data_IF_119252139972
#
_entry.id   IF_119252139972
#
_cell.length_a   1.000
_cell.length_b   1.000
_cell.length_c   1.000
_cell.angle_alpha   90.00
_cell.angle_beta   90.00
_cell.angle_gamma   90.00
#
_symmetry.space_group_name_H-M   'P 1'
#
loop_
_entity.id
_entity.type
_entity.pdbx_description
1 polymer ?
#
# COMPACT_ATOMS: atom_id res chain seq x y z
N UNK A 1 -17.01 7.86 13.94
CA UNK A 1 -16.82 6.54 13.42
C UNK A 1 -15.53 5.70 14.18
N UNK A 2 -15.70 4.45 14.15
CA UNK A 2 -14.31 3.36 14.61
C UNK A 2 -14.14 2.84 13.67
N UNK A 3 -13.45 2.71 12.70
CA UNK A 3 -13.05 1.71 11.65
C UNK A 3 -13.37 0.05 12.32
N UNK A 4 -13.80 -0.52 11.25
CA UNK A 4 -14.22 -1.63 11.44
C UNK A 4 -13.02 -2.59 11.53
N UNK A 5 -12.74 -3.71 12.39
CA UNK A 5 -11.99 -4.28 12.36
C UNK A 5 -10.87 -4.64 11.67
N UNK A 6 -11.14 -5.25 9.94
CA UNK A 6 -10.40 -5.40 9.26
C UNK A 6 -9.81 -4.09 8.69
N UNK A 7 -10.23 -3.00 8.34
CA UNK A 7 -9.70 -1.52 8.30
C UNK A 7 -9.14 -1.03 9.20
N UNK A 8 -8.78 -1.25 10.29
CA UNK A 8 -7.92 -0.87 11.38
C UNK A 8 -6.56 -1.72 11.54
N UNK A 9 -6.86 -3.18 11.10
CA UNK A 9 -5.46 -4.15 10.99
C UNK A 9 -4.82 -3.45 9.55
N UNK A 10 -5.70 -3.49 8.46
CA UNK A 10 -4.50 -2.74 7.67
C UNK A 10 -4.11 -1.37 7.78
N UNK A 11 -4.50 -0.80 8.32
CA UNK A 11 -3.99 0.58 8.46
C UNK A 11 -2.77 0.54 9.65
N UNK A 12 -2.59 -0.79 10.00
CA UNK A 12 -1.75 -0.19 11.42
C UNK A 12 -0.64 -1.25 9.92
N UNK A 13 -0.63 -1.97 9.13
CA UNK A 13 0.54 -2.31 8.43
C UNK A 13 0.97 -1.09 7.49
N UNK A 14 0.43 -0.35 7.20
CA UNK A 14 0.91 0.87 6.42
C UNK A 14 1.89 1.99 7.11
N UNK A 15 1.61 1.42 9.05
CA UNK A 15 3.27 2.48 9.56
C UNK A 15 4.33 1.93 9.05
N UNK A 16 4.89 0.54 8.22
CA UNK A 16 5.80 -0.40 8.08
C UNK A 16 6.31 0.59 6.52
N UNK A 17 5.21 0.34 5.87
CA UNK A 17 5.08 0.89 4.19
C UNK A 17 5.50 2.41 4.08
N UNK A 18 4.95 3.32 5.49
CA UNK A 18 5.47 4.78 5.19
C UNK A 18 6.71 4.49 6.12
N UNK A 19 7.77 3.91 6.65
CA UNK A 19 8.39 4.23 7.46
C UNK A 19 9.67 3.62 6.28
N UNK A 20 9.14 2.63 5.46
CA UNK A 20 10.24 1.93 4.20
C UNK A 20 10.09 3.48 3.35
N UNK A 21 8.98 4.42 2.57
CA UNK A 21 9.31 5.22 2.16
C UNK A 21 10.00 5.94 2.41
N UNK A 22 9.76 6.82 3.85
CA UNK A 22 10.62 7.82 4.54
C UNK A 22 12.24 7.36 4.41
N UNK A 23 12.25 6.25 4.32
CA UNK A 23 13.92 5.49 4.31
C UNK A 23 14.57 5.74 2.93
N UNK A 24 14.00 5.64 1.82
CA UNK A 24 13.97 5.22 1.05
C UNK A 24 14.10 6.92 0.33
N UNK A 25 13.53 7.91 0.76
CA UNK A 25 13.25 9.65 0.27
C UNK A 25 14.43 10.05 0.94
N UNK A 26 15.08 9.72 2.43
CA UNK A 26 16.16 10.09 2.87
C UNK A 26 17.39 9.38 2.31
N UNK A 27 17.72 8.51 1.94
CA UNK A 27 18.86 7.81 1.46
C UNK A 27 19.68 8.49 0.23
N UNK A 28 20.25 9.68 0.38
CA UNK A 28 20.95 10.08 -0.42
C UNK A 28 22.42 9.65 -0.34
N UNK A 29 22.84 8.83 0.29
CA UNK A 29 24.65 8.79 -0.43
C UNK A 29 24.65 6.88 -1.07
N UNK A 30 25.45 6.56 -1.49
CA UNK A 30 25.38 5.10 -2.05
C UNK A 30 25.36 4.21 -1.19
N UNK A 31 26.03 4.40 0.25
CA UNK A 31 26.03 3.00 1.30
C UNK A 31 24.27 2.97 1.35
N UNK A 32 23.45 4.09 1.75
CA UNK A 32 22.43 3.62 2.03
C UNK A 32 21.52 3.37 0.93
N UNK A 33 21.75 4.08 0.22
CA UNK A 33 21.22 2.86 -1.41
C UNK A 33 21.17 1.87 -1.32
N UNK A 34 22.41 1.18 -1.42
CA UNK A 34 22.92 -0.24 -1.44
C UNK A 34 22.24 -1.27 -0.38
N UNK A 35 22.00 -0.32 0.48
CA UNK A 35 21.65 -1.49 1.61
C UNK A 35 20.04 -0.96 1.26
N UNK A 36 19.04 -0.16 0.90
CA UNK A 36 17.75 -0.31 0.50
C UNK A 36 17.52 -1.17 -0.88
N UNK A 37 18.47 -1.50 -1.72
CA UNK A 37 18.44 -2.34 -2.80
C UNK A 37 18.57 -3.67 -2.41
N UNK A 38 19.59 -4.04 -1.19
CA UNK A 38 19.54 -5.40 -0.60
C UNK A 38 18.49 -5.99 -0.18
N UNK A 39 17.12 -4.60 0.72
CA UNK A 39 16.52 -5.02 2.10
C UNK A 39 14.99 -4.78 1.39
N UNK A 40 14.82 -3.74 0.37
CA UNK A 40 13.32 -3.96 0.31
C UNK A 40 12.45 -5.19 -0.66
N UNK A 41 13.54 -5.77 -1.75
CA UNK A 41 12.90 -6.78 -2.38
C UNK A 41 12.84 -7.96 -0.85
N UNK A 42 12.83 -8.17 0.33
CA UNK A 42 12.69 -8.82 1.54
C UNK A 42 11.26 -8.48 1.97
N UNK A 43 11.71 -6.66 2.11
CA UNK A 43 10.60 -6.17 2.94
C UNK A 43 9.14 -6.36 1.96
N UNK A 44 9.10 -6.45 0.60
CA UNK A 44 8.03 -6.12 -0.33
C UNK A 44 7.54 -7.85 0.04
N UNK A 45 8.31 -8.60 -0.56
CA UNK A 45 7.55 -9.96 -0.36
C UNK A 45 7.11 -10.38 1.29
N UNK A 46 7.58 -9.81 2.36
CA UNK A 46 7.27 -10.31 3.26
C UNK A 46 6.20 -8.95 3.91
N UNK A 47 5.98 -8.20 4.01
CA UNK A 47 5.14 -6.98 4.54
C UNK A 47 4.28 -6.67 3.45
N UNK A 48 4.73 -6.22 2.31
CA UNK A 48 4.20 -5.00 1.24
C UNK A 48 2.61 -6.11 0.34
N UNK A 49 3.41 -7.25 -0.30
CA UNK A 49 2.88 -8.06 -0.86
C UNK A 49 1.21 -8.97 -0.32
N UNK A 50 1.42 -9.41 0.92
CA UNK A 50 0.12 -10.17 1.84
C UNK A 50 -0.73 -8.98 2.19
N UNK A 51 -0.25 -7.68 2.15
CA UNK A 51 -1.07 -6.50 2.62
C UNK A 51 -1.78 -6.43 1.17
N UNK A 52 -1.23 -6.09 0.31
CA UNK A 52 -2.18 -5.94 -0.81
C UNK A 52 -2.55 -7.04 -1.25
N UNK A 53 -2.34 -8.46 -1.34
CA UNK A 53 -3.53 -9.37 -1.29
C UNK A 53 -4.27 -9.29 -0.32
N UNK A 54 -4.90 -9.28 0.70
CA UNK A 54 -5.61 -9.35 1.68
C UNK A 54 -6.87 -8.82 0.79
N UNK A 55 -6.18 -6.85 0.72
CA UNK A 55 -7.24 -6.12 -0.01
C UNK A 55 -7.70 -6.48 -1.29
N UNK A 56 -6.64 -6.95 -1.99
CA UNK A 56 -7.38 -7.50 -3.59
C UNK A 56 -8.62 -8.76 -3.20
N UNK A 57 -8.03 -9.59 -2.42
CA UNK A 57 -9.07 -10.40 -1.69
C UNK A 57 -10.24 -10.63 -0.77
N UNK A 58 -10.32 -9.11 -0.29
CA UNK A 58 -11.15 -8.92 0.65
C UNK A 58 -12.04 -7.46 0.64
N UNK A 59 -11.42 -6.73 0.77
CA UNK A 59 -12.02 -5.68 0.80
C UNK A 59 -12.29 -5.06 -0.85
N UNK A 60 -11.12 -4.75 -1.46
CA UNK A 60 -11.77 -4.51 -3.41
C UNK A 60 -13.33 -4.89 -3.45
N UNK A 61 -13.30 -6.38 -4.03
CA UNK A 61 -14.05 -7.49 -4.48
C UNK A 61 -15.39 -6.43 -3.71
N UNK A 62 -15.42 -6.38 -2.52
CA UNK A 62 -16.66 -5.00 -1.77
C UNK A 62 -16.99 -4.27 -2.44
N UNK A 63 -16.01 -3.01 -2.54
CA UNK A 63 -15.99 -2.09 -3.18
C UNK A 63 -16.59 -2.50 -4.51
N UNK A 64 -15.87 -3.16 -5.41
CA UNK A 64 -16.37 -3.44 -6.75
C UNK A 64 -18.17 -3.77 -6.94
N UNK A 65 -18.46 -4.34 -5.52
CA UNK A 65 -20.19 -4.76 -5.11
C UNK A 65 -20.52 -3.60 -5.23
N UNK A 66 -19.85 -2.79 -4.47
CA UNK A 66 -20.78 -1.63 -4.06
C UNK A 66 -21.12 -0.16 -4.87
N UNK A 67 -19.99 -0.61 -6.44
CA UNK A 67 -20.18 0.76 -7.45
C UNK A 67 -18.82 1.20 -7.41
N UNK A 68 -18.45 1.09 -6.57
CA UNK A 68 -16.37 2.01 -6.27
C UNK A 68 -15.94 1.65 -7.24
N UNK A 69 -15.70 1.25 -8.74
CA UNK A 69 -14.76 0.99 -9.18
C UNK A 69 -13.61 1.74 -10.09
N UNK A 70 -13.65 3.38 -9.36
CA UNK A 70 -12.48 3.41 -9.66
C UNK A 70 -11.34 3.37 -8.99
N UNK A 71 -11.85 3.59 -7.39
CA UNK A 71 -11.06 3.22 -6.37
C UNK A 71 -10.17 1.61 -6.73
N UNK A 72 -11.11 0.72 -6.66
CA UNK A 72 -10.46 -0.49 -6.83
C UNK A 72 -9.73 -0.65 -8.24
N UNK A 73 -10.01 0.35 -9.73
CA UNK A 73 -9.05 0.30 -10.75
C UNK A 73 -7.82 1.03 -9.79
N UNK A 74 -7.99 1.98 -9.25
CA UNK A 74 -6.84 2.97 -9.07
C UNK A 74 -5.68 1.48 -8.43
N UNK A 75 -6.62 1.04 -6.75
CA UNK A 75 -5.38 0.58 -5.89
C UNK A 75 -4.92 -0.64 -6.73
N UNK A 76 -5.65 -1.30 -7.94
CA UNK A 76 -5.00 -2.80 -8.11
C UNK A 76 -3.58 -1.79 -9.53
N UNK A 77 -4.02 -0.68 -10.01
CA UNK A 77 -2.96 -0.28 -10.96
C UNK A 77 -1.55 -0.17 -10.21
N UNK A 78 -2.05 0.81 -9.03
CA UNK A 78 -0.62 1.21 -8.19
C UNK A 78 0.00 -0.28 -7.58
N UNK A 79 -0.96 -1.17 -7.26
CA UNK A 79 -0.33 -2.73 -6.61
C UNK A 79 0.70 -2.75 -7.74
N UNK A 80 0.42 -3.31 -8.76
CA UNK A 80 0.58 -3.78 -9.98
C UNK A 80 2.36 -2.86 -10.27
N UNK A 81 2.23 -1.59 -10.72
CA UNK A 81 3.36 -1.18 -10.93
C UNK A 81 4.13 -1.39 -9.47
N UNK A 82 3.55 -1.17 -8.44
CA UNK A 82 4.63 -1.48 -7.27
C UNK A 82 5.54 -2.97 -7.35
N UNK A 83 4.74 -3.41 -7.56
CA UNK A 83 5.65 -5.33 -7.70
C UNK A 83 6.35 -5.10 -8.94
N UNK A 84 6.20 -4.26 -10.27
CA UNK A 84 7.12 -3.89 -10.85
C UNK A 84 8.25 -3.51 -10.75
N UNK A 85 8.08 -2.36 -9.79
CA UNK A 85 9.21 -1.46 -9.33
C UNK A 85 10.11 -2.36 -8.07
N UNK A 86 9.64 -3.20 -7.18
CA UNK A 86 10.12 -4.67 -6.48
C UNK A 86 10.74 -5.19 -7.50
N UNK A 87 10.63 -6.03 -8.53
CA UNK A 87 11.18 -6.55 -9.21
C UNK A 87 12.43 -6.15 -9.86
N UNK A 88 11.99 -5.17 -10.42
CA UNK A 88 13.46 -3.99 -10.77
C UNK A 88 14.45 -3.97 -9.46
N UNK A 89 14.08 -3.70 -8.59
CA UNK A 89 15.11 -3.35 -7.37
C UNK A 89 15.25 -5.07 -6.80
N UNK A 90 15.02 -6.04 -7.17
CA UNK A 90 15.17 -7.31 -6.93
C UNK A 90 16.58 -7.80 -8.16
N UNK A 91 16.56 -7.00 -8.86
CA UNK A 91 17.42 -7.39 -10.08
C UNK A 91 18.35 -6.02 -9.87
N UNK A 92 18.77 -5.39 -8.71
CA UNK A 92 19.90 -4.37 -8.91
C UNK A 92 19.62 -3.02 -9.18
N UNK A 93 18.01 -2.32 -9.93
CA UNK A 93 17.87 -1.71 -10.86
C UNK A 93 17.66 -0.29 -9.16
N UNK A 94 18.77 0.44 -8.74
CA UNK A 94 18.82 1.70 -7.74
C UNK A 94 17.51 2.42 -8.25
N UNK A 95 17.85 2.55 -10.08
CA UNK A 95 16.64 3.90 -10.13
C UNK A 95 15.39 3.54 -10.30
N UNK A 96 15.13 2.49 -9.25
CA UNK A 96 13.42 2.28 -8.81
C UNK A 96 13.43 2.35 -7.70
N UNK A 97 14.12 2.43 -7.14
CA UNK A 97 13.84 3.10 -5.51
C UNK A 97 12.88 4.24 -5.26
N UNK A 98 13.29 5.30 -5.73
CA UNK A 98 12.83 6.97 -5.45
C UNK A 98 11.15 6.55 -6.00
N UNK A 99 10.73 5.88 -7.19
CA UNK A 99 9.73 5.85 -7.45
C UNK A 99 8.89 5.04 -7.04
N UNK A 100 9.16 3.69 -6.51
CA UNK A 100 8.97 3.04 -5.50
C UNK A 100 8.27 3.21 -3.96
N UNK A 101 9.44 4.36 -3.74
CA UNK A 101 9.04 5.52 -2.22
C UNK A 101 7.84 6.26 -2.02
N UNK A 102 7.93 6.76 -3.58
CA UNK A 102 7.06 8.14 -3.59
C UNK A 102 5.91 7.56 -3.75
N UNK A 103 5.52 6.29 -4.79
CA UNK A 103 4.35 5.85 -5.05
C UNK A 103 3.74 5.27 -4.11
N UNK A 104 4.75 3.93 -2.97
CA UNK A 104 4.72 3.42 -1.51
C UNK A 104 3.57 4.98 -0.79
N UNK A 105 4.38 6.09 -0.53
CA UNK A 105 3.68 6.60 0.29
C UNK A 105 2.41 7.57 -0.45
N UNK A 106 2.37 8.05 -1.47
CA UNK A 106 1.07 8.19 -2.36
C UNK A 106 0.11 7.13 -2.03
N UNK A 107 0.10 6.13 -2.68
CA UNK A 107 -0.77 5.01 -2.06
C UNK A 107 -1.30 4.81 -1.07
N UNK A 108 -0.67 4.69 0.07
CA UNK A 108 -0.79 4.72 1.64
C UNK A 108 -1.55 6.15 2.25
N UNK A 109 -1.73 6.85 1.64
CA UNK A 109 -2.07 8.46 1.89
C UNK A 109 -3.61 8.06 1.14
N UNK A 110 -3.55 7.75 -0.12
CA UNK A 110 -4.85 7.80 -0.92
C UNK A 110 -5.85 6.32 -0.47
N UNK A 111 -5.25 5.76 0.08
CA UNK A 111 -5.71 4.24 0.91
C UNK A 111 -6.66 4.63 2.14
N UNK A 112 -6.15 5.78 2.76
CA UNK A 112 -6.00 6.33 4.26
C UNK A 112 -7.70 7.13 4.07
N UNK A 113 -7.08 8.58 3.24
CA UNK A 113 -8.54 9.33 3.14
C UNK A 113 -9.37 9.16 2.60
N UNK A 114 -9.11 8.24 0.94
CA UNK A 114 -10.47 7.74 0.48
C UNK A 114 -10.87 6.58 0.29
N UNK A 115 -9.83 5.45 0.08
CA UNK A 115 -10.49 3.80 -0.30
C UNK A 115 -11.04 3.52 1.09
N UNK A 116 -10.38 3.39 2.07
CA UNK A 116 -10.62 3.14 3.55
C UNK A 116 -12.19 3.87 3.88
N UNK A 117 -12.01 5.38 3.82
CA UNK A 117 -13.13 6.31 3.84
C UNK A 117 -14.34 5.86 3.60
N UNK A 118 -14.12 5.51 2.08
CA UNK A 118 -15.35 5.22 1.48
C UNK A 118 -16.00 3.48 1.72
N UNK A 119 -15.43 2.78 2.33
CA UNK A 119 -15.43 1.33 2.31
C UNK A 119 -16.19 1.27 3.97
N UNK A 120 -15.48 2.39 4.78
CA UNK A 120 -16.26 2.79 6.47
C UNK A 120 -17.51 3.00 6.01
N UNK A 121 -17.86 4.19 4.74
CA UNK A 121 -19.17 4.88 4.81
C UNK A 121 -20.25 3.39 3.63
N UNK A 122 -19.82 2.88 2.82
CA UNK A 122 -20.35 1.98 2.26
C UNK A 122 -20.55 0.33 2.57
N UNK A 123 -19.87 -0.11 3.25
CA UNK A 123 -20.15 -1.44 3.85
C UNK A 123 -20.19 -1.48 5.35
N UNK A 124 -19.90 -0.19 5.84
CA UNK A 124 -19.92 -0.43 7.40
C UNK A 124 -20.82 0.80 8.60
N UNK A 125 -21.54 1.10 7.33
CA UNK A 125 -22.54 2.45 7.95
C UNK A 125 -23.70 2.00 8.64
N UNK A 126 -24.17 0.25 8.96
CA UNK A 126 -24.59 0.46 9.59
C UNK A 126 -24.24 -0.48 11.36
N UNK A 127 -22.96 -0.37 11.54
CA UNK A 127 -21.72 -0.87 12.53
C UNK A 127 -21.83 0.66 13.46
N UNK A 128 -22.04 1.86 13.15
CA UNK A 128 -22.39 3.09 13.80
C UNK A 128 -23.63 3.43 14.43
N UNK A 129 -24.62 3.16 14.15
CA UNK A 129 -26.08 3.37 15.04
C UNK A 129 -26.68 2.04 15.80
N UNK A 130 -25.40 1.13 16.32
CA UNK A 130 -26.39 0.94 17.85
C UNK A 130 -25.10 1.01 18.49
#
# INVERSE_FOLDING_TARGET
>A
MKRSPALRQLSREHHTALSLALRIAKANDTVAREALLASVPRLFNDELEPHFQEEERSLLPQLATAGEMALVARTLAEHAQMRALAAAIAIGNASALAPFGELLQAHVRFEERELFAVAERRLFADAAAA
#
